data_IF_643815359357
#
_entry.id   IF_643815359357
#
_cell.length_a   1.000
_cell.length_b   1.000
_cell.length_c   1.000
_cell.angle_alpha   90.00
_cell.angle_beta   90.00
_cell.angle_gamma   90.00
#
_symmetry.space_group_name_H-M   'P 1'
#
loop_
_entity.id
_entity.type
_entity.pdbx_description
1 polymer ?
#
# COMPACT_ATOMS: atom_id res chain seq x y z
N UNK A 1 49.12 -30.62 14.79
CA UNK A 1 48.32 -30.04 15.64
C UNK A 1 48.51 -28.87 16.29
N UNK A 2 47.60 -28.12 15.51
CA UNK A 2 47.70 -26.62 15.60
C UNK A 2 46.50 -25.92 16.04
N UNK A 3 46.39 -25.32 17.22
CA UNK A 3 45.32 -24.98 17.67
C UNK A 3 45.02 -23.13 17.32
N UNK A 4 43.34 -23.50 17.15
CA UNK A 4 42.97 -21.89 16.73
C UNK A 4 43.01 -21.06 18.04
N UNK A 5 43.53 -20.20 18.18
CA UNK A 5 43.39 -18.92 19.24
C UNK A 5 42.33 -18.23 18.93
N UNK A 6 41.27 -18.08 19.77
CA UNK A 6 40.14 -17.47 19.39
C UNK A 6 39.72 -15.88 20.60
N UNK A 7 40.52 -14.54 20.08
CA UNK A 7 40.24 -13.53 20.51
C UNK A 7 39.42 -13.05 21.44
N UNK A 8 39.48 -12.82 22.82
CA UNK A 8 38.52 -12.10 24.00
C UNK A 8 38.40 -10.68 23.28
N UNK A 9 37.12 -10.19 22.92
CA UNK A 9 36.57 -8.84 22.65
C UNK A 9 36.92 -8.42 23.97
N UNK A 10 37.68 -7.28 24.23
CA UNK A 10 37.17 -6.20 25.30
C UNK A 10 35.82 -5.55 25.11
N UNK A 11 35.45 -5.68 26.08
CA UNK A 11 34.15 -4.64 26.19
C UNK A 11 34.62 -2.92 26.20
N UNK A 12 34.41 -2.00 25.30
CA UNK A 12 34.76 -0.78 25.70
C UNK A 12 33.91 0.06 26.74
N UNK A 13 34.47 -0.06 27.75
CA UNK A 13 34.15 0.88 28.86
C UNK A 13 33.58 2.47 28.41
N UNK A 14 32.29 2.58 28.72
CA UNK A 14 32.10 3.47 27.83
C UNK A 14 31.99 4.74 29.64
N UNK A 15 32.93 5.63 28.97
CA UNK A 15 33.09 6.81 30.04
C UNK A 15 32.03 7.99 29.75
N UNK A 16 31.42 8.24 30.87
CA UNK A 16 30.37 8.92 31.04
C UNK A 16 30.63 10.45 30.18
N UNK A 17 32.16 10.48 30.75
CA UNK A 17 32.49 12.10 30.06
C UNK A 17 32.80 11.97 28.54
N UNK A 18 32.85 11.20 28.09
CA UNK A 18 32.54 11.21 26.94
C UNK A 18 31.34 11.57 26.06
N UNK A 19 30.37 10.52 26.25
CA UNK A 19 28.73 10.73 25.99
C UNK A 19 28.54 12.81 26.26
N UNK A 20 29.39 13.18 27.10
CA UNK A 20 28.52 14.66 27.59
C UNK A 20 29.56 15.58 26.29
N UNK A 21 31.01 14.87 26.11
CA UNK A 21 31.65 16.24 25.20
C UNK A 21 31.05 15.73 23.56
N UNK A 22 30.29 14.25 23.29
CA UNK A 22 29.67 14.16 22.01
C UNK A 22 28.32 15.25 21.88
N UNK A 23 27.52 15.56 22.89
CA UNK A 23 26.04 16.04 23.04
C UNK A 23 26.14 17.86 22.82
N UNK A 24 27.42 18.16 23.07
CA UNK A 24 27.44 19.93 23.02
C UNK A 24 28.11 19.74 21.53
N UNK A 25 28.98 19.21 20.94
CA UNK A 25 28.83 19.67 19.38
C UNK A 25 27.68 19.23 18.09
N UNK A 26 26.28 18.23 18.71
CA UNK A 26 25.78 18.13 17.93
C UNK A 26 24.31 19.49 17.50
N UNK A 27 24.78 21.00 18.14
CA UNK A 27 23.71 22.06 17.89
C UNK A 27 24.12 22.47 16.60
N UNK A 28 25.09 22.45 15.83
CA UNK A 28 25.95 23.47 14.97
C UNK A 28 25.10 22.99 13.98
N UNK A 29 24.46 22.12 13.14
CA UNK A 29 23.65 21.53 12.01
C UNK A 29 22.62 22.12 11.36
N UNK A 30 22.28 23.21 12.14
CA UNK A 30 20.83 23.72 12.27
C UNK A 30 20.41 24.93 11.07
N UNK A 31 21.94 25.58 10.73
CA UNK A 31 21.82 26.67 9.77
C UNK A 31 22.48 26.60 8.63
N UNK A 32 21.83 25.38 7.84
CA UNK A 32 21.97 25.41 6.22
C UNK A 32 21.65 24.82 5.45
N UNK A 33 19.77 25.08 5.65
CA UNK A 33 18.89 24.68 4.43
C UNK A 33 18.21 25.54 4.19
N UNK A 34 19.05 26.69 3.28
CA UNK A 34 17.99 27.18 2.49
C UNK A 34 16.85 26.51 1.68
N UNK A 35 16.06 26.63 1.85
CA UNK A 35 14.83 27.17 1.13
C UNK A 35 14.99 27.16 -0.50
N UNK A 36 14.87 25.97 -0.97
CA UNK A 36 14.63 25.65 -2.95
C UNK A 36 13.52 24.46 -2.77
N UNK A 37 12.92 24.91 -2.53
CA UNK A 37 11.49 24.02 -2.33
C UNK A 37 10.79 24.70 -3.86
N UNK A 38 11.16 24.13 -5.42
CA UNK A 38 10.23 24.54 -6.30
C UNK A 38 8.70 24.66 -6.10
N UNK A 39 8.57 25.71 -5.73
CA UNK A 39 6.74 25.23 -5.58
C UNK A 39 6.38 25.16 -6.75
N UNK A 40 6.45 24.28 -7.89
CA UNK A 40 5.23 24.41 -9.09
C UNK A 40 5.00 22.76 -9.18
N UNK A 41 4.57 21.77 -7.79
CA UNK A 41 3.88 20.61 -8.52
C UNK A 41 2.60 21.35 -8.61
N UNK A 42 2.09 21.93 -10.17
CA UNK A 42 1.43 21.37 -10.19
C UNK A 42 0.02 20.14 -10.33
N UNK A 43 -0.66 20.08 -9.50
CA UNK A 43 -1.60 18.59 -9.51
C UNK A 43 -1.92 18.29 -10.81
N UNK A 44 -1.27 17.79 -12.25
CA UNK A 44 -2.11 17.87 -13.40
C UNK A 44 -3.22 16.32 -13.15
N UNK A 45 -4.59 17.47 -13.07
CA UNK A 45 -5.64 16.32 -13.40
C UNK A 45 -4.99 14.99 -13.71
N UNK A 46 -5.49 14.15 -13.01
CA UNK A 46 -5.11 12.49 -13.27
C UNK A 46 -6.12 12.19 -14.60
N UNK A 47 -6.66 12.41 -15.71
CA UNK A 47 -7.29 12.56 -17.11
C UNK A 47 -6.47 11.13 -17.06
N UNK A 48 -7.51 10.14 -17.05
CA UNK A 48 -7.66 8.66 -17.19
C UNK A 48 -8.32 8.69 -18.65
N UNK A 49 -7.03 8.84 -19.78
CA UNK A 49 -7.00 8.62 -20.82
C UNK A 49 -6.26 7.35 -21.40
N UNK A 50 -7.00 6.41 -21.53
CA UNK A 50 -6.49 5.65 -22.35
C UNK A 50 -5.15 4.80 -22.49
N UNK A 51 -4.61 4.09 -21.46
CA UNK A 51 -3.54 2.92 -21.78
C UNK A 51 -4.45 2.00 -22.49
N UNK A 52 -4.11 2.37 -24.02
CA UNK A 52 -4.26 1.57 -25.15
C UNK A 52 -3.60 0.04 -24.91
N UNK A 53 -3.89 -1.02 -24.65
CA UNK A 53 -3.89 -2.36 -25.08
C UNK A 53 -2.50 -2.52 -24.97
N UNK A 54 -1.49 -2.93 -23.69
CA UNK A 54 -1.53 -4.53 -23.21
C UNK A 54 -2.65 -4.78 -22.57
N UNK A 55 -3.09 -6.14 -23.03
CA UNK A 55 -3.88 -7.20 -22.62
C UNK A 55 -3.77 -6.84 -21.31
N UNK A 56 -4.40 -6.23 -19.99
CA UNK A 56 -4.89 -6.23 -18.93
C UNK A 56 -5.13 -7.69 -18.78
N UNK A 57 -4.62 -8.55 -17.92
CA UNK A 57 -5.00 -10.24 -17.38
C UNK A 57 -5.84 -9.53 -16.05
N UNK A 58 -6.47 -8.74 -16.52
CA UNK A 58 -7.66 -8.35 -15.89
C UNK A 58 -8.67 -9.49 -15.18
N UNK A 59 -9.11 -9.93 -14.37
CA UNK A 59 -9.87 -11.00 -14.10
C UNK A 59 -11.53 -10.60 -14.60
N UNK A 60 -11.72 -9.04 -14.49
CA UNK A 60 -12.81 -8.23 -14.26
C UNK A 60 -12.96 -7.67 -15.81
N UNK A 61 -13.62 -7.76 -17.13
CA UNK A 61 -13.35 -6.77 -18.08
C UNK A 61 -14.73 -5.59 -18.32
N UNK A 62 -15.66 -6.71 -17.76
CA UNK A 62 -16.87 -5.60 -17.10
C UNK A 62 -17.47 -5.54 -16.21
N UNK A 63 -17.88 -4.82 -15.44
CA UNK A 63 -18.45 -4.62 -14.00
C UNK A 63 -19.74 -4.48 -14.23
N UNK A 64 -20.52 -5.14 -13.15
CA UNK A 64 -22.54 -5.44 -12.78
C UNK A 64 -22.50 -4.12 -12.11
N UNK A 65 -23.55 -3.37 -12.26
CA UNK A 65 -24.18 -2.30 -11.27
C UNK A 65 -25.39 -2.58 -10.89
N UNK A 66 -26.17 -2.63 -9.78
CA UNK A 66 -27.54 -2.96 -10.02
C UNK A 66 -28.02 -3.51 -9.09
N UNK A 67 -26.42 -4.51 -8.30
CA UNK A 67 -27.19 -5.89 -8.06
C UNK A 67 -27.92 -5.70 -6.38
N UNK A 68 -28.64 -6.88 -6.09
CA UNK A 68 -29.26 -6.24 -4.78
C UNK A 68 -28.07 -7.34 -3.91
N UNK A 69 -27.98 -6.26 -2.53
CA UNK A 69 -26.75 -6.99 -2.09
C UNK A 69 -27.74 -8.66 -1.35
N UNK A 70 -28.97 -8.81 -0.67
CA UNK A 70 -29.23 -9.67 -0.62
C UNK A 70 -29.42 -11.41 -1.60
N UNK A 71 -28.58 -10.98 -2.68
CA UNK A 71 -28.34 -12.06 -3.34
C UNK A 71 -26.94 -12.19 -3.70
N UNK A 72 -26.19 -11.71 -2.63
CA UNK A 72 -24.47 -12.06 -2.56
C UNK A 72 -24.53 -13.00 -1.47
N UNK A 73 -23.69 -14.08 -1.57
CA UNK A 73 -23.00 -14.74 -0.95
C UNK A 73 -21.64 -14.39 -0.51
N UNK A 74 -20.72 -14.29 -1.30
CA UNK A 74 -19.77 -14.28 -0.89
C UNK A 74 -18.83 -12.90 -1.50
N UNK A 75 -17.79 -12.16 -0.99
CA UNK A 75 -17.49 -11.18 -2.17
C UNK A 75 -15.20 -10.95 -1.34
N UNK A 76 -14.98 -11.15 -3.09
CA UNK A 76 -13.48 -11.27 -2.83
C UNK A 76 -13.33 -9.74 -3.60
N UNK A 77 -12.05 -9.43 -3.19
CA UNK A 77 -11.09 -8.76 -3.21
C UNK A 77 -9.81 -9.04 -3.73
N UNK A 78 -9.43 -8.26 -5.10
CA UNK A 78 -8.26 -8.60 -5.87
C UNK A 78 -7.70 -6.84 -5.80
N UNK A 79 -6.57 -6.78 -5.87
CA UNK A 79 -5.78 -5.35 -5.97
C UNK A 79 -4.94 -5.45 -6.80
N UNK A 80 -4.44 -3.71 -6.93
CA UNK A 80 -4.10 -3.63 -8.60
C UNK A 80 -2.64 -4.64 -8.04
N UNK A 81 -2.16 -5.24 -9.46
CA UNK A 81 -0.90 -5.47 -9.76
C UNK A 81 -0.40 -5.54 -11.01
N UNK A 82 0.96 -5.91 -11.11
CA UNK A 82 1.36 -5.97 -12.42
C UNK A 82 0.52 -6.14 -13.39
N UNK A 83 -0.35 -7.17 -13.86
CA UNK A 83 -1.07 -7.39 -14.94
C UNK A 83 -2.39 -6.71 -15.08
N UNK A 84 -2.71 -6.49 -13.81
CA UNK A 84 -3.72 -5.49 -13.66
C UNK A 84 -3.78 -4.44 -12.87
N UNK A 85 -3.64 -3.38 -13.30
CA UNK A 85 -3.32 -2.00 -12.39
C UNK A 85 -4.53 -1.39 -11.58
N UNK A 86 -5.69 -1.82 -12.09
CA UNK A 86 -6.71 -1.68 -11.25
C UNK A 86 -7.51 -3.12 -10.13
N UNK A 87 -7.34 -2.55 -8.86
CA UNK A 87 -8.18 -3.64 -8.11
C UNK A 87 -9.47 -3.52 -8.64
N UNK A 88 -9.94 -4.89 -8.10
CA UNK A 88 -11.27 -5.96 -9.05
C UNK A 88 -12.10 -5.66 -7.70
N UNK A 89 -13.42 -6.09 -7.84
CA UNK A 89 -14.36 -6.59 -6.79
C UNK A 89 -15.10 -8.15 -7.63
N UNK A 90 -15.11 -9.04 -6.95
CA UNK A 90 -15.74 -10.40 -8.12
C UNK A 90 -16.84 -10.78 -6.60
N UNK A 91 -18.28 -10.48 -6.71
CA UNK A 91 -18.95 -11.16 -5.91
C UNK A 91 -19.53 -12.30 -6.52
N UNK A 92 -19.63 -13.54 -5.65
CA UNK A 92 -20.26 -14.43 -5.75
C UNK A 92 -21.87 -14.14 -5.04
N UNK A 93 -22.75 -14.72 -6.18
CA UNK A 93 -24.26 -14.96 -5.94
C UNK A 93 -24.64 -15.98 -5.53
N UNK A 94 -25.73 -16.01 -4.49
CA UNK A 94 -26.38 -17.26 -4.08
C UNK A 94 -26.43 -18.13 -4.87
N UNK A 95 -27.11 -18.13 -6.53
CA UNK A 95 -26.65 -19.00 -6.87
C UNK A 95 -25.55 -19.30 -7.26
N UNK A 96 -24.56 -19.16 -6.76
CA UNK A 96 -23.08 -19.71 -7.43
C UNK A 96 -22.66 -18.94 -8.54
N UNK A 97 -23.60 -17.67 -8.73
CA UNK A 97 -23.02 -17.20 -10.23
C UNK A 97 -21.81 -16.41 -9.73
N UNK A 98 -20.42 -16.11 -10.44
CA UNK A 98 -20.03 -15.09 -9.99
C UNK A 98 -20.22 -13.74 -10.95
N UNK A 99 -19.62 -12.55 -10.15
CA UNK A 99 -19.96 -11.36 -10.90
C UNK A 99 -18.88 -10.29 -10.33
N UNK A 100 -18.48 -9.95 -11.59
CA UNK A 100 -17.22 -8.12 -11.36
C UNK A 100 -18.51 -6.78 -10.13
N UNK A 101 -17.93 -5.95 -9.49
CA UNK A 101 -19.05 -5.22 -9.20
C UNK A 101 -17.87 -3.99 -9.25
N UNK A 102 -18.24 -2.72 -9.71
CA UNK A 102 -17.89 -1.55 -9.87
C UNK A 102 -17.04 -0.93 -8.14
N UNK A 103 -15.53 -0.80 -7.98
CA UNK A 103 -15.38 -0.55 -6.41
C UNK A 103 -15.62 1.35 -6.59
N UNK A 104 -16.13 2.16 -7.74
CA UNK A 104 -16.57 3.25 -7.41
C UNK A 104 -18.02 3.38 -6.83
N UNK A 105 -18.87 2.36 -7.02
CA UNK A 105 -20.27 1.99 -6.63
C UNK A 105 -20.74 2.12 -5.01
N UNK A 106 -21.17 2.88 -4.72
CA UNK A 106 -21.31 3.09 -3.14
C UNK A 106 -22.28 1.93 -3.07
N UNK A 107 -22.73 1.08 -4.07
CA UNK A 107 -23.53 -0.42 -3.36
C UNK A 107 -22.25 -1.49 -2.85
N UNK A 108 -21.04 -1.55 -2.96
CA UNK A 108 -20.40 -1.89 -2.58
C UNK A 108 -20.37 -1.87 -0.73
N UNK A 109 -20.17 -1.06 -0.46
CA UNK A 109 -20.26 -0.54 1.05
C UNK A 109 -21.22 -1.17 2.05
N UNK A 110 -22.90 -0.78 0.97
CA UNK A 110 -23.80 -1.91 1.37
C UNK A 110 -23.43 -3.22 1.42
N UNK A 111 -23.20 -3.90 0.14
CA UNK A 111 -23.07 -5.41 0.03
C UNK A 111 -21.39 -5.64 1.40
N UNK A 112 -20.52 -5.09 1.70
CA UNK A 112 -20.02 -5.49 3.39
C UNK A 112 -20.37 -5.31 4.78
N UNK A 113 -21.47 -4.47 4.70
CA UNK A 113 -22.57 -4.30 5.83
C UNK A 113 -23.55 -5.01 5.88
N UNK A 114 -23.79 -5.67 4.69
CA UNK A 114 -24.69 -6.87 4.60
C UNK A 114 -24.36 -8.26 4.80
N UNK A 115 -23.19 -8.35 4.53
CA UNK A 115 -22.60 -9.67 4.75
C UNK A 115 -22.18 -9.51 6.33
N UNK A 116 -21.59 -8.74 6.73
CA UNK A 116 -21.20 -8.39 8.55
C UNK A 116 -22.04 -8.61 9.71
N UNK A 117 -23.51 -8.49 8.59
CA UNK A 117 -24.34 -8.38 9.42
C UNK A 117 -25.30 -10.04 9.72
N UNK A 118 -24.81 -10.52 8.41
CA UNK A 118 -25.07 -12.26 8.79
C UNK A 118 -24.99 -13.34 9.60
#
# INVERSE_FOLDING_TARGET
MNQAVVPRASRPRSSPGLLLLGLLLLPAIALAQESSFPATFVPLPADSEGGESEDLQCVCLKTTSGINPRHISSLEVIGAGLHCPSPQLIATLKTGRKICLDQQNPLYKKIIKRLLKS
#
